data_IF_634848788970
#
_entry.id   IF_634848788970
#
_cell.length_a   1.000
_cell.length_b   1.000
_cell.length_c   1.000
_cell.angle_alpha   90.00
_cell.angle_beta   90.00
_cell.angle_gamma   90.00
#
_symmetry.space_group_name_H-M   'P 1'
#
loop_
_entity.id
_entity.type
_entity.pdbx_description
1 polymer ?
#
# COMPACT_ATOMS: atom_id res chain seq x y z
N UNK A 1 -41.62 -0.26 -61.02
CA UNK A 1 -41.16 -1.76 -60.51
C UNK A 1 -40.27 -1.28 -60.17
N UNK A 2 -39.84 -1.53 -58.74
CA UNK A 2 -39.45 -2.18 -58.30
C UNK A 2 -37.53 -2.14 -58.48
N UNK A 3 -36.80 -1.56 -57.89
CA UNK A 3 -35.65 -2.48 -56.30
C UNK A 3 -34.28 -2.54 -57.11
N UNK A 4 -33.00 -2.11 -57.31
CA UNK A 4 -32.44 -2.34 -55.39
C UNK A 4 -31.15 -2.42 -55.93
N UNK A 5 -30.69 -1.76 -55.07
CA UNK A 5 -29.35 -2.12 -54.37
C UNK A 5 -28.02 -1.72 -55.28
N UNK A 6 -26.98 -0.60 -54.36
CA UNK A 6 -26.11 -1.00 -52.71
C UNK A 6 -25.50 -0.17 -52.75
N UNK A 7 -25.68 0.05 -51.37
CA UNK A 7 -24.24 0.57 -50.42
C UNK A 7 -23.73 1.64 -50.02
N UNK A 8 -24.25 2.49 -49.53
CA UNK A 8 -22.83 3.77 -49.06
C UNK A 8 -21.72 3.05 -48.15
N UNK A 9 -20.77 3.41 -47.87
CA UNK A 9 -19.67 2.77 -46.98
C UNK A 9 -18.58 4.21 -46.57
N UNK A 10 -19.45 4.51 -45.01
CA UNK A 10 -18.53 5.46 -44.64
C UNK A 10 -16.90 5.62 -44.77
N UNK A 11 -16.84 6.88 -44.44
CA UNK A 11 -15.57 7.61 -44.68
C UNK A 11 -14.90 8.04 -43.86
N UNK A 12 -14.04 7.17 -43.18
CA UNK A 12 -12.97 7.49 -41.70
C UNK A 12 -12.44 8.70 -42.25
N UNK A 13 -12.87 9.57 -40.87
CA UNK A 13 -11.93 11.10 -40.34
C UNK A 13 -10.51 10.19 -39.96
N UNK A 14 -9.29 10.78 -40.57
CA UNK A 14 -8.50 11.04 -40.57
C UNK A 14 -7.54 11.62 -39.54
N UNK A 15 -7.73 11.32 -37.97
CA UNK A 15 -7.06 12.03 -36.87
C UNK A 15 -5.44 11.84 -37.25
N UNK A 16 -4.45 13.05 -36.71
CA UNK A 16 -3.29 13.18 -36.64
C UNK A 16 -2.52 12.38 -35.75
N UNK A 17 -1.78 11.28 -36.08
CA UNK A 17 -0.70 10.55 -35.33
C UNK A 17 0.56 11.39 -34.86
N UNK A 18 0.25 11.42 -33.57
CA UNK A 18 0.99 11.91 -33.07
C UNK A 18 1.87 11.19 -31.81
N UNK A 19 3.12 10.70 -32.51
CA UNK A 19 4.06 9.79 -31.84
C UNK A 19 4.43 10.13 -31.07
N UNK A 20 3.87 9.53 -29.65
CA UNK A 20 5.03 9.83 -28.60
C UNK A 20 6.35 8.86 -28.58
N UNK A 21 7.48 9.19 -29.31
CA UNK A 21 8.97 8.61 -28.91
C UNK A 21 9.59 9.35 -28.01
N UNK A 22 10.10 9.28 -27.36
CA UNK A 22 11.21 9.45 -26.02
C UNK A 22 10.76 10.07 -24.66
N UNK A 23 10.13 9.17 -23.77
CA UNK A 23 10.50 9.43 -22.66
C UNK A 23 11.70 8.25 -22.26
N UNK A 24 12.94 8.56 -22.57
CA UNK A 24 14.08 7.33 -22.18
C UNK A 24 15.07 8.15 -21.41
N UNK A 25 14.69 9.37 -20.46
CA UNK A 25 16.00 9.72 -19.80
C UNK A 25 15.27 10.35 -18.51
N UNK A 26 14.50 10.08 -17.44
CA UNK A 26 14.80 9.56 -16.62
C UNK A 26 15.16 8.44 -15.78
N UNK A 27 16.27 8.99 -14.68
CA UNK A 27 16.76 7.74 -13.65
C UNK A 27 16.04 6.73 -12.90
N UNK A 28 16.36 5.62 -12.46
CA UNK A 28 15.36 4.87 -12.41
C UNK A 28 14.50 5.50 -11.54
N UNK A 29 12.47 4.91 -11.44
CA UNK A 29 11.66 5.94 -11.05
C UNK A 29 11.59 5.36 -9.26
N UNK A 30 11.45 6.39 -8.90
CA UNK A 30 11.19 6.41 -7.45
C UNK A 30 10.72 5.12 -6.93
N UNK A 31 11.24 4.38 -5.78
CA UNK A 31 10.29 3.10 -5.33
C UNK A 31 8.74 3.43 -5.04
N UNK A 32 8.91 4.92 -4.56
CA UNK A 32 7.62 5.07 -4.71
C UNK A 32 6.63 5.22 -5.94
N UNK A 33 7.14 5.99 -6.94
CA UNK A 33 7.10 5.78 -8.11
C UNK A 33 7.05 4.13 -8.81
N UNK A 34 7.75 3.16 -8.36
CA UNK A 34 7.65 1.69 -8.98
C UNK A 34 6.22 1.08 -8.41
N UNK A 35 6.34 1.58 -6.80
CA UNK A 35 5.01 1.32 -6.43
C UNK A 35 3.20 1.23 -6.57
N UNK A 36 3.48 2.62 -6.83
CA UNK A 36 2.52 3.18 -7.84
C UNK A 36 2.17 2.62 -8.95
N UNK A 37 3.12 2.32 -10.09
CA UNK A 37 3.21 1.99 -11.49
C UNK A 37 2.67 0.19 -11.47
N UNK A 38 3.63 -0.20 -10.37
CA UNK A 38 3.10 -2.23 -10.19
C UNK A 38 1.69 -1.89 -9.49
N UNK A 39 1.13 -1.25 -8.98
CA UNK A 39 -0.14 -0.96 -8.04
C UNK A 39 -1.58 -1.20 -9.41
N UNK A 40 -1.17 0.12 -10.27
CA UNK A 40 -1.90 -0.06 -11.83
C UNK A 40 -2.10 -0.84 -12.77
N UNK A 41 -1.26 -1.86 -12.61
CA UNK A 41 -0.57 -3.18 -13.18
C UNK A 41 -1.11 -4.54 -12.91
N UNK A 42 -1.21 -4.41 -11.09
CA UNK A 42 -2.03 -5.64 -10.64
C UNK A 42 -3.02 -6.19 -11.19
N UNK A 43 -3.18 -7.40 -11.80
CA UNK A 43 -4.30 -7.64 -12.68
C UNK A 43 -4.47 -8.87 -11.36
N UNK A 44 -4.45 -8.71 -10.20
CA UNK A 44 -4.59 -9.61 -8.96
C UNK A 44 -6.39 -10.52 -8.59
N UNK A 45 -6.35 -11.67 -9.58
CA UNK A 45 -7.56 -12.32 -9.07
C UNK A 45 -7.86 -12.77 -7.94
N UNK A 46 -8.94 -12.67 -7.15
CA UNK A 46 -8.67 -13.70 -5.68
C UNK A 46 -9.12 -14.48 -5.74
N UNK A 47 -9.23 -15.59 -5.68
CA UNK A 47 -9.85 -16.98 -5.44
C UNK A 47 -11.33 -16.66 -4.50
N UNK A 48 -12.55 -17.20 -5.23
CA UNK A 48 -13.52 -16.95 -4.65
C UNK A 48 -13.87 -17.48 -3.21
N UNK A 49 -13.99 -16.18 -2.37
CA UNK A 49 -14.30 -16.78 -1.00
C UNK A 49 -15.35 -17.50 -0.36
N UNK A 50 -15.19 -18.58 0.27
CA UNK A 50 -16.92 -18.95 0.29
C UNK A 50 -17.40 -17.90 1.24
N UNK A 51 -18.64 -17.55 0.93
CA UNK A 51 -19.03 -16.68 1.95
C UNK A 51 -19.58 -17.42 3.47
N UNK A 52 -18.17 -16.40 4.58
CA UNK A 52 -18.10 -16.53 5.51
C UNK A 52 -18.68 -15.01 5.99
N UNK A 53 -19.63 -14.72 7.11
CA UNK A 53 -19.77 -13.59 7.65
C UNK A 53 -18.99 -12.85 8.19
N UNK A 54 -18.56 -11.68 7.58
CA UNK A 54 -16.99 -11.00 8.29
C UNK A 54 -17.08 -10.63 9.83
N UNK A 55 -16.21 -11.31 10.21
CA UNK A 55 -15.95 -11.02 11.52
C UNK A 55 -14.99 -9.99 11.46
N UNK A 56 -15.39 -8.83 12.39
CA UNK A 56 -13.93 -7.87 12.76
C UNK A 56 -12.74 -8.55 13.33
N UNK A 57 -11.63 -8.25 12.47
CA UNK A 57 -10.52 -8.55 12.72
C UNK A 57 -9.55 -7.52 12.81
N UNK A 58 -8.45 -7.74 14.03
CA UNK A 58 -7.68 -6.92 13.97
C UNK A 58 -6.04 -7.01 13.10
N UNK A 59 -5.76 -5.72 12.52
CA UNK A 59 -4.53 -5.75 11.82
C UNK A 59 -3.61 -5.09 12.63
N UNK A 60 -2.19 -5.64 12.73
CA UNK A 60 -1.04 -5.26 13.31
C UNK A 60 0.01 -4.11 12.45
N UNK A 61 -0.23 -2.97 12.14
CA UNK A 61 0.88 -2.41 11.66
C UNK A 61 2.74 -1.59 12.10
N UNK A 62 3.53 -2.11 11.61
CA UNK A 62 4.83 -1.83 12.16
C UNK A 62 5.60 -0.73 11.25
N UNK A 63 4.57 0.02 10.59
CA UNK A 63 5.48 1.35 9.46
C UNK A 63 4.07 2.50 9.25
N UNK A 64 4.04 2.73 8.09
CA UNK A 64 3.51 4.11 7.64
C UNK A 64 2.19 4.02 8.12
N UNK A 65 1.46 3.21 8.17
CA UNK A 65 0.13 3.10 8.81
C UNK A 65 -0.29 3.15 10.11
N UNK A 66 0.80 2.78 11.35
CA UNK A 66 0.87 3.29 12.67
C UNK A 66 0.78 5.14 12.54
N UNK A 67 -0.08 5.55 11.59
CA UNK A 67 0.13 7.32 11.51
C UNK A 67 -1.53 7.09 11.43
N UNK A 68 -2.18 7.78 12.09
CA UNK A 68 -3.86 7.74 11.74
C UNK A 68 -4.09 8.26 10.67
N UNK A 69 -3.68 9.36 10.47
CA UNK A 69 -3.77 10.41 8.74
C UNK A 69 -3.57 9.55 8.10
N UNK A 70 -2.69 8.98 7.49
CA UNK A 70 -2.07 8.09 6.72
C UNK A 70 -3.29 6.53 6.19
N UNK A 71 -3.11 6.39 7.55
CA UNK A 71 -3.83 5.01 7.60
C UNK A 71 -5.95 5.78 6.99
N UNK A 72 -6.09 6.65 7.29
CA UNK A 72 -7.18 7.35 6.97
C UNK A 72 -7.48 7.59 5.70
N UNK A 73 -6.78 8.01 5.06
CA UNK A 73 -6.22 8.57 3.45
C UNK A 73 -6.26 7.01 2.89
N UNK A 74 -5.52 5.70 3.43
CA UNK A 74 -5.22 4.53 3.01
C UNK A 74 -7.12 3.39 2.77
N UNK A 75 -7.48 4.29 4.02
CA UNK A 75 -8.62 3.05 4.18
C UNK A 75 -10.06 4.42 3.53
N UNK A 76 -9.93 5.71 3.11
CA UNK A 76 -10.49 6.26 2.53
C UNK A 76 -11.51 6.94 3.80
N UNK A 77 -11.54 6.69 5.21
CA UNK A 77 -12.17 7.25 6.13
C UNK A 77 -12.13 8.95 6.70
N UNK A 78 -13.73 9.02 6.50
CA UNK A 78 -13.41 10.93 6.80
C UNK A 78 -13.21 10.88 7.90
N UNK A 79 -12.76 9.92 9.06
CA UNK A 79 -12.71 10.42 10.18
C UNK A 79 -11.06 9.69 11.02
N UNK A 80 -10.29 10.09 11.61
CA UNK A 80 -9.49 9.82 12.31
C UNK A 80 -10.02 8.02 12.95
N UNK A 81 -9.09 7.35 12.96
CA UNK A 81 -8.91 5.69 12.81
C UNK A 81 -8.30 5.86 14.31
N UNK A 82 -8.66 5.38 15.49
CA UNK A 82 -8.39 4.94 16.83
C UNK A 82 -7.78 3.66 16.58
N UNK A 83 -5.87 4.02 17.12
CA UNK A 83 -5.00 3.03 17.24
C UNK A 83 -4.86 3.01 18.00
N UNK A 84 -4.31 1.78 18.20
CA UNK A 84 -3.91 0.97 19.85
C UNK A 84 -3.05 0.84 19.79
N UNK A 85 -1.86 0.81 20.85
CA UNK A 85 -0.97 0.59 20.87
C UNK A 85 -0.51 -0.85 21.59
N UNK A 86 0.52 -1.94 20.35
CA UNK A 86 0.42 -3.06 20.24
C UNK A 86 1.75 -3.68 20.35
N UNK A 87 2.29 -4.86 20.23
CA UNK A 87 3.40 -5.89 19.74
C UNK A 87 3.23 -7.11 19.19
N UNK A 88 3.63 -7.55 18.54
CA UNK A 88 4.10 -8.99 18.00
C UNK A 88 5.18 -9.88 18.46
N UNK A 89 5.29 -10.93 18.06
CA UNK A 89 6.17 -11.87 18.48
C UNK A 89 6.61 -12.69 17.67
N UNK A 90 7.89 -13.01 17.54
CA UNK A 90 8.54 -14.20 16.49
C UNK A 90 8.96 -13.65 15.38
N UNK A 91 9.34 -12.51 15.34
CA UNK A 91 9.61 -11.55 14.24
C UNK A 91 10.57 -10.28 14.54
N UNK A 92 11.19 -9.62 13.24
CA UNK A 92 12.13 -8.86 13.36
C UNK A 92 12.17 -7.78 11.95
N UNK A 93 12.18 -6.79 12.34
CA UNK A 93 12.12 -5.45 11.63
C UNK A 93 12.97 -5.29 10.64
N UNK A 94 13.49 -5.55 9.22
CA UNK A 94 14.49 -4.74 8.18
C UNK A 94 14.22 -3.49 7.56
N UNK A 95 15.05 -3.25 6.97
CA UNK A 95 15.02 -1.93 5.75
C UNK A 95 14.35 -2.28 4.53
N UNK A 96 13.89 -2.28 3.76
CA UNK A 96 13.77 -2.04 2.23
C UNK A 96 13.40 -0.93 1.77
N UNK A 97 14.72 -0.11 1.34
CA UNK A 97 14.66 1.25 1.17
C UNK A 97 14.68 1.91 2.27
N UNK A 98 13.43 2.98 2.44
CA UNK A 98 13.18 3.70 3.82
C UNK A 98 11.89 3.00 4.26
N UNK A 99 12.03 1.87 3.49
CA UNK A 99 10.38 1.50 4.38
C UNK A 99 10.69 0.32 5.04
N UNK A 100 9.86 -0.10 6.29
CA UNK A 100 10.06 -1.26 7.17
C UNK A 100 9.54 -2.23 6.24
N UNK A 101 10.16 -3.74 6.87
CA UNK A 101 9.74 -4.99 6.30
C UNK A 101 9.92 -6.07 7.66
N UNK A 102 8.86 -6.56 7.51
CA UNK A 102 8.86 -7.45 8.69
C UNK A 102 9.26 -8.81 8.40
N UNK A 103 10.00 -9.72 9.02
CA UNK A 103 10.86 -10.46 8.53
C UNK A 103 10.15 -11.91 9.67
N UNK A 104 10.70 -13.02 9.38
CA UNK A 104 10.94 -13.81 11.35
C UNK A 104 11.78 -13.89 11.87
N UNK A 105 11.91 -13.49 13.27
CA UNK A 105 12.87 -13.44 13.87
C UNK A 105 13.20 -14.08 15.16
N UNK A 106 13.29 -13.89 16.04
CA UNK A 106 13.87 -14.85 17.62
C UNK A 106 12.33 -15.00 17.91
N UNK A 107 12.17 -16.44 18.34
CA UNK A 107 10.31 -16.73 18.79
C UNK A 107 9.86 -15.32 19.88
N UNK A 108 10.98 -15.17 20.65
CA UNK A 108 10.08 -14.05 21.50
C UNK A 108 10.78 -12.40 21.38
N UNK A 109 10.93 -12.63 20.30
CA UNK A 109 12.16 -10.86 19.72
C UNK A 109 10.44 -10.12 19.26
N UNK A 110 9.97 -9.06 20.25
CA UNK A 110 8.58 -7.87 20.09
C UNK A 110 9.50 -7.40 18.99
N UNK A 111 8.11 -6.81 18.21
CA UNK A 111 8.01 -5.77 17.26
C UNK A 111 6.36 -5.30 17.55
N UNK A 112 7.19 -3.98 18.22
CA UNK A 112 5.97 -3.28 18.54
C UNK A 112 5.48 -2.16 17.28
N UNK A 113 4.46 -1.68 17.81
CA UNK A 113 3.64 -0.90 16.47
C UNK A 113 2.23 -0.61 16.89
N UNK A 114 1.13 -0.61 15.85
CA UNK A 114 -0.28 0.04 16.30
C UNK A 114 -1.19 -0.98 15.77
N UNK A 115 -2.19 -1.76 16.31
CA UNK A 115 -3.29 -2.43 15.83
C UNK A 115 -4.47 -1.48 15.78
N UNK A 116 -4.97 -1.67 14.38
CA UNK A 116 -6.61 -1.23 14.19
C UNK A 116 -7.70 -2.56 14.28
N UNK A 117 -8.73 -2.08 14.27
CA UNK A 117 -9.88 -3.22 14.36
C UNK A 117 -10.42 -3.04 13.07
N UNK A 118 -10.60 -3.36 11.94
CA UNK A 118 -11.35 -3.79 11.33
C UNK A 118 -12.58 -3.81 10.28
N UNK A 119 -13.17 -2.71 10.16
CA UNK A 119 -14.94 -2.50 10.35
C UNK A 119 -15.44 -3.30 9.12
N UNK A 120 -14.78 -2.97 8.26
CA UNK A 120 -15.39 -3.79 6.95
C UNK A 120 -14.69 -4.46 5.79
N UNK A 121 -15.19 -5.07 5.04
CA UNK A 121 -14.26 -6.13 3.94
C UNK A 121 -13.60 -5.19 2.97
N UNK A 122 -14.11 -3.84 2.95
CA UNK A 122 -13.72 -3.22 1.83
C UNK A 122 -12.33 -2.56 2.19
N UNK A 123 -12.35 -2.61 3.68
CA UNK A 123 -10.96 -1.84 4.28
C UNK A 123 -9.77 -2.91 4.28
N UNK A 124 -10.07 -4.15 4.56
CA UNK A 124 -9.41 -5.26 4.11
C UNK A 124 -8.73 -4.90 2.84
N UNK A 125 -9.94 -4.91 1.94
CA UNK A 125 -9.34 -4.61 0.49
C UNK A 125 -8.07 -3.80 0.14
N UNK A 126 -8.61 -2.51 0.23
CA UNK A 126 -7.72 -1.18 0.73
C UNK A 126 -6.14 -1.60 1.04
N UNK A 127 -6.30 -2.22 1.99
CA UNK A 127 -4.78 -2.63 2.97
C UNK A 127 -4.17 -3.35 1.88
N UNK A 128 -4.95 -4.48 1.62
CA UNK A 128 -4.23 -5.37 0.58
C UNK A 128 -3.83 -4.73 -0.67
N UNK A 129 -4.38 -3.38 -1.42
CA UNK A 129 -4.02 -3.23 -2.34
C UNK A 129 -2.62 -1.66 -2.28
N UNK A 130 -2.82 -1.35 -0.96
CA UNK A 130 -1.88 -0.63 -0.66
C UNK A 130 -0.63 -1.08 -0.47
N UNK A 131 -0.54 -2.16 0.40
CA UNK A 131 0.36 -3.48 0.94
C UNK A 131 1.08 -4.07 -0.41
N UNK A 132 0.39 -4.02 -1.30
CA UNK A 132 1.11 -4.54 -3.10
C UNK A 132 1.42 -6.23 -3.00
N UNK A 133 2.30 -6.71 -4.00
CA UNK A 133 2.29 -8.05 -3.83
C UNK A 133 3.88 -8.40 -3.11
N UNK A 134 4.02 -7.25 -2.78
CA UNK A 134 6.15 -7.34 -2.27
C UNK A 134 5.11 -8.24 -0.12
N UNK A 135 4.48 -7.86 0.27
CA UNK A 135 4.09 -8.16 1.68
C UNK A 135 2.61 -8.96 1.34
N UNK A 136 2.74 -10.13 2.32
CA UNK A 136 1.56 -11.33 2.13
C UNK A 136 1.30 -11.09 3.75
N UNK A 137 -0.26 -10.98 3.72
CA UNK A 137 -0.95 -10.77 4.86
C UNK A 137 -0.58 -12.55 5.93
N UNK A 138 -0.25 -12.14 6.81
CA UNK A 138 -0.25 -13.49 7.93
C UNK A 138 -0.91 -13.26 9.28
N UNK A 139 -1.34 -14.44 9.67
CA UNK A 139 -1.78 -14.14 10.79
C UNK A 139 -0.56 -13.99 12.19
N UNK A 140 -1.37 -13.67 12.97
CA UNK A 140 -0.10 -13.30 13.88
C UNK A 140 -1.04 -13.35 15.72
N UNK A 141 -0.37 -12.71 16.53
CA UNK A 141 -0.73 -12.84 17.96
C UNK A 141 -0.06 -11.41 18.49
N UNK A 142 -1.40 -10.54 18.98
CA UNK A 142 -1.49 -9.28 19.07
C UNK A 142 -1.67 -9.50 20.65
N UNK A 143 -0.80 -8.41 20.91
CA UNK A 143 -0.64 -8.21 22.24
C UNK A 143 -0.75 -6.61 22.82
N UNK A 144 -1.99 -6.09 23.71
CA UNK A 144 -1.94 -5.23 23.64
C UNK A 144 -0.98 -4.54 25.41
N UNK A 145 -0.95 -2.89 25.39
CA UNK A 145 -0.15 -2.51 26.29
C UNK A 145 -1.32 -2.92 28.04
N UNK A 146 -2.31 -3.46 28.37
CA UNK A 146 -2.71 -3.63 29.05
C UNK A 146 -2.39 -5.60 29.56
N UNK A 147 -1.82 -6.14 28.37
CA UNK A 147 -1.61 -7.47 28.15
C UNK A 147 -2.44 -8.67 28.23
N UNK A 148 -3.59 -8.01 26.92
CA UNK A 148 -4.86 -8.56 26.74
C UNK A 148 -4.22 -9.16 25.10
N UNK A 149 -4.27 -10.92 24.72
CA UNK A 149 -4.00 -10.85 23.34
C UNK A 149 -5.09 -10.97 22.87
N UNK A 150 -5.14 -11.02 21.43
CA UNK A 150 -6.17 -11.34 20.57
C UNK A 150 -5.23 -12.14 19.00
N UNK A 151 -6.10 -12.84 18.61
CA UNK A 151 -5.84 -12.81 16.67
C UNK A 151 -5.69 -12.12 15.92
N UNK A 152 -4.90 -11.59 15.04
CA UNK A 152 -5.15 -10.64 14.21
C UNK A 152 -4.37 -11.26 12.54
N UNK A 153 -4.08 -9.97 12.30
CA UNK A 153 -3.37 -10.37 10.85
C UNK A 153 -2.30 -9.07 11.07
N UNK A 154 -1.01 -9.22 10.26
CA UNK A 154 -0.28 -8.22 9.65
C UNK A 154 0.72 -8.80 8.40
N UNK A 155 1.43 -7.96 7.84
CA UNK A 155 1.69 -7.45 6.57
C UNK A 155 3.12 -8.01 6.69
N UNK A 156 3.63 -9.44 5.99
CA UNK A 156 5.37 -9.98 6.14
C UNK A 156 5.36 -9.73 5.18
N UNK A 157 6.88 -9.34 4.68
CA UNK A 157 7.90 -9.47 3.52
C UNK A 157 7.59 -10.75 2.96
N UNK A 158 7.66 -10.69 1.35
CA UNK A 158 7.72 -11.94 0.61
C UNK A 158 8.46 -11.83 -0.67
N UNK A 159 8.97 -10.42 -0.89
CA UNK A 159 9.83 -10.48 -1.79
C UNK A 159 10.99 -10.72 -1.26
N UNK A 160 12.39 -10.44 -2.26
CA UNK A 160 13.45 -10.50 -2.30
C UNK A 160 14.29 -10.16 -1.22
N UNK A 161 14.95 -11.33 -0.17
CA UNK A 161 15.53 -10.99 1.33
C UNK A 161 16.63 -10.15 0.94
N UNK A 162 17.67 -10.12 -0.35
CA UNK A 162 19.11 -9.48 -0.41
C UNK A 162 18.55 -8.11 -0.82
N UNK A 163 17.45 -7.26 -0.86
CA UNK A 163 16.99 -6.71 -0.84
C UNK A 163 16.63 -5.72 0.63
N UNK A 164 16.78 -6.29 1.64
CA UNK A 164 16.54 -6.19 2.83
C UNK A 164 17.90 -5.77 3.41
N UNK A 165 17.94 -4.37 4.10
CA UNK A 165 19.35 -3.80 4.58
C UNK A 165 19.13 -4.03 6.74
N UNK A 166 19.37 -4.11 7.51
CA UNK A 166 19.35 -4.00 8.70
C UNK A 166 19.57 -2.15 8.88
N UNK A 167 18.57 -2.04 9.82
CA UNK A 167 17.73 -0.76 10.42
C UNK A 167 16.13 -0.44 10.90
N UNK A 168 16.27 0.26 11.69
CA UNK A 168 14.75 0.46 12.35
C UNK A 168 14.24 1.54 11.72
N UNK A 169 13.07 1.17 11.57
CA UNK A 169 11.99 1.99 11.23
C UNK A 169 11.76 3.52 12.27
N UNK A 170 11.90 4.86 11.98
CA UNK A 170 11.20 5.49 12.82
C UNK A 170 9.83 6.76 12.16
N UNK A 171 9.05 6.38 12.53
CA UNK A 171 7.76 7.08 12.26
C UNK A 171 8.01 8.71 12.63
N UNK A 172 8.58 8.92 13.41
CA UNK A 172 8.73 10.75 13.13
C UNK A 172 9.66 10.79 12.16
N UNK A 173 10.96 10.37 12.07
CA UNK A 173 11.46 10.96 11.05
C UNK A 173 11.15 10.55 9.39
N UNK A 174 10.29 9.33 9.59
CA UNK A 174 9.30 9.71 7.80
C UNK A 174 8.32 10.87 8.06
N UNK A 175 7.97 10.98 8.97
CA UNK A 175 6.75 11.90 8.67
C UNK A 175 7.42 13.39 8.93
N UNK A 176 8.69 13.89 8.79
CA UNK A 176 9.33 15.02 8.98
C UNK A 176 9.97 15.18 7.45
N UNK A 177 10.55 14.07 7.03
CA UNK A 177 10.88 14.07 5.56
C UNK A 177 9.75 14.03 4.44
N UNK A 178 8.59 13.60 4.87
CA UNK A 178 7.24 13.85 4.10
C UNK A 178 7.18 15.54 4.00
N UNK A 179 6.84 16.06 5.45
CA UNK A 179 6.40 17.52 5.45
C UNK A 179 7.64 18.20 4.62
N UNK A 180 8.81 17.58 5.05
CA UNK A 180 10.14 18.57 4.27
C UNK A 180 9.68 18.19 2.72
N UNK A 181 9.16 17.18 2.15
CA UNK A 181 9.01 16.91 0.64
C UNK A 181 8.34 17.77 0.24
N UNK A 182 6.91 17.83 1.02
CA UNK A 182 5.56 19.12 0.59
C UNK A 182 6.09 20.58 0.42
N UNK A 183 6.90 20.74 1.48
CA UNK A 183 6.94 22.42 1.87
C UNK A 183 7.74 22.67 -0.27
N UNK A 184 8.87 21.88 -0.46
CA UNK A 184 9.79 22.04 -1.31
C UNK A 184 8.70 21.69 -2.85
N UNK A 185 7.98 21.10 -2.41
CA UNK A 185 6.94 20.51 -4.04
C UNK A 185 6.08 22.31 -3.86
N UNK A 186 5.38 22.76 -2.54
CA UNK A 186 4.79 23.98 -3.03
C UNK A 186 5.89 24.92 -3.54
N UNK A 187 6.67 25.45 -2.68
CA UNK A 187 8.19 26.22 -3.43
C UNK A 187 8.29 25.88 -4.96
N UNK A 188 8.48 25.12 -5.62
CA UNK A 188 8.34 25.15 -7.47
C UNK A 188 7.25 25.37 -8.01
N UNK A 189 5.48 25.42 -7.09
CA UNK A 189 4.39 25.93 -7.53
C UNK A 189 4.46 27.24 -7.79
N UNK A 190 4.83 28.09 -6.95
CA UNK A 190 5.45 29.47 -6.94
C UNK A 190 6.59 29.81 -7.78
N UNK A 191 7.32 29.69 -8.21
CA UNK A 191 8.57 30.09 -9.67
C UNK A 191 8.05 29.37 -11.00
N UNK A 192 7.11 29.74 -11.32
CA UNK A 192 6.19 29.67 -12.81
C UNK A 192 5.05 30.33 -13.17
N UNK A 193 4.90 31.25 -12.68
CA UNK A 193 4.03 32.39 -12.62
C UNK A 193 5.20 33.71 -13.30
#
# INVERSE_FOLDING_TARGET
MASDRKERKDTKENMPTSTMKDIKDLGPPSLMTRKFIQAEQSNYVFPPSRVRPFCKEFHFFYGTLMDPQTLAKVLKLDNLPSLIPARVSGYHCKLWGEYPALVGGEPDEPVYGMAYEIQSPEENELLQAYETDCYVRTGCIIEFEDGTEVTGNTFKWCGDKTELREGEFNLKDWKMDMLEREMDNEGKHYSQK
#
